data_IF_397746754324
#
_entry.id   IF_397746754324
#
_cell.length_a   1.000
_cell.length_b   1.000
_cell.length_c   1.000
_cell.angle_alpha   90.00
_cell.angle_beta   90.00
_cell.angle_gamma   90.00
#
_symmetry.space_group_name_H-M   'P 1'
#
loop_
_entity.id
_entity.type
_entity.pdbx_description
1 polymer ?
#
# COMPACT_ATOMS: atom_id res chain seq x y z
N UNK A 1 -5.22 -13.83 22.09
CA UNK A 1 -4.42 -12.33 22.14
C UNK A 1 -4.81 -11.20 21.15
N UNK A 2 -5.35 -10.43 21.67
CA UNK A 2 -6.16 -9.17 21.20
C UNK A 2 -4.91 -7.83 20.83
N UNK A 3 -5.33 -7.60 19.48
CA UNK A 3 -3.92 -6.46 18.98
C UNK A 3 -5.30 -5.33 18.62
N UNK A 4 -4.68 -4.41 18.46
CA UNK A 4 -5.01 -2.95 17.68
C UNK A 4 -4.43 -2.80 16.78
N UNK A 5 -4.73 -2.46 15.47
CA UNK A 5 -4.59 -1.67 14.60
C UNK A 5 -4.89 -0.28 14.60
N UNK A 6 -3.68 0.39 14.05
CA UNK A 6 -4.43 1.86 14.19
C UNK A 6 -4.49 2.00 12.49
N UNK A 7 -5.85 2.55 12.40
CA UNK A 7 -6.01 2.83 11.06
C UNK A 7 -8.02 2.60 11.19
N UNK A 8 -8.73 3.24 10.27
CA UNK A 8 -10.26 3.24 10.18
C UNK A 8 -10.70 2.37 8.69
N UNK A 9 -11.74 2.59 8.53
CA UNK A 9 -12.21 1.58 7.03
C UNK A 9 -11.82 2.52 6.21
N UNK A 10 -11.85 2.39 4.83
CA UNK A 10 -11.13 2.83 4.00
C UNK A 10 -11.17 2.74 2.75
N UNK A 11 -11.18 2.90 1.55
CA UNK A 11 -10.75 2.32 0.26
C UNK A 11 -9.55 2.41 0.54
N UNK A 12 -8.48 1.79 -0.14
CA UNK A 12 -7.23 1.54 0.04
C UNK A 12 -6.27 0.38 0.38
N UNK A 13 -4.89 0.21 0.16
CA UNK A 13 -4.11 -1.16 0.37
C UNK A 13 -4.19 -0.90 1.71
N UNK A 14 -3.82 -0.05 2.53
CA UNK A 14 -3.30 -0.13 4.04
C UNK A 14 -4.86 -0.64 5.07
N UNK A 15 -6.03 -0.19 4.24
CA UNK A 15 -7.10 -0.96 4.87
C UNK A 15 -7.52 -2.67 4.56
N UNK A 16 -7.47 -3.02 3.39
CA UNK A 16 -6.91 -3.96 2.82
C UNK A 16 -6.14 -5.05 2.99
N UNK A 17 -5.06 -4.52 4.10
CA UNK A 17 -4.16 -5.37 5.10
C UNK A 17 -4.21 -5.58 5.82
N UNK A 18 -5.31 -4.74 6.52
CA UNK A 18 -5.62 -4.96 8.12
C UNK A 18 -6.92 -6.32 7.87
N UNK A 19 -7.76 -6.05 6.74
CA UNK A 19 -8.60 -7.17 6.50
C UNK A 19 -8.07 -8.69 6.41
N UNK A 20 -7.05 -8.61 5.73
CA UNK A 20 -6.28 -9.66 4.95
C UNK A 20 -5.38 -10.25 6.66
N UNK A 21 -4.16 -9.20 7.52
CA UNK A 21 -4.09 -9.97 9.03
C UNK A 21 -5.19 -10.23 9.27
N UNK A 22 -6.22 -9.60 9.76
CA UNK A 22 -7.67 -10.28 10.67
C UNK A 22 -7.79 -11.45 10.44
N UNK A 23 -8.26 -12.00 8.96
CA UNK A 23 -8.77 -13.24 8.87
C UNK A 23 -7.63 -14.28 8.64
N UNK A 24 -6.54 -14.04 8.55
CA UNK A 24 -5.36 -14.87 8.55
C UNK A 24 -4.94 -15.40 10.42
N UNK A 25 -4.79 -13.84 10.63
CA UNK A 25 -4.50 -13.71 12.52
C UNK A 25 -5.23 -14.80 13.22
N UNK A 26 -6.92 -14.64 12.91
CA UNK A 26 -7.59 -15.17 13.85
C UNK A 26 -7.74 -16.79 14.07
N UNK A 27 -7.28 -17.73 12.62
CA UNK A 27 -7.27 -19.14 12.95
C UNK A 27 -5.48 -18.87 13.83
N UNK A 28 -4.99 -18.17 13.81
CA UNK A 28 -3.77 -18.69 15.39
C UNK A 28 -4.61 -17.99 16.82
N UNK A 29 -5.84 -18.15 16.90
CA UNK A 29 -6.25 -17.38 18.22
C UNK A 29 -5.71 -15.70 18.10
N UNK A 30 -5.61 -15.12 17.20
CA UNK A 30 -4.79 -13.92 17.80
C UNK A 30 -6.19 -12.86 16.71
N UNK A 31 -6.89 -11.87 17.90
CA UNK A 31 -8.13 -11.33 17.34
C UNK A 31 -7.49 -9.65 17.26
N UNK A 32 -7.36 -9.63 15.70
CA UNK A 32 -7.07 -8.08 15.57
C UNK A 32 -8.59 -7.37 14.77
N UNK A 33 -8.32 -5.73 15.85
CA UNK A 33 -9.29 -5.08 15.56
C UNK A 33 -8.48 -3.47 14.98
N UNK A 34 -9.42 -2.93 14.35
CA UNK A 34 -9.13 -1.62 13.81
C UNK A 34 -9.32 -0.63 15.00
N UNK A 35 -8.34 0.35 15.25
CA UNK A 35 -8.65 1.34 16.75
C UNK A 35 -8.23 2.51 15.63
N UNK A 36 -9.25 3.77 15.87
CA UNK A 36 -9.62 5.35 14.90
C UNK A 36 -9.54 6.41 15.97
N UNK A 37 -8.89 7.17 15.27
CA UNK A 37 -9.19 8.59 16.67
C UNK A 37 -9.57 9.51 15.46
N UNK A 38 -10.28 11.14 15.61
CA UNK A 38 -10.30 12.12 15.57
C UNK A 38 -11.56 12.21 14.19
N UNK A 39 -11.46 13.49 13.49
CA UNK A 39 -13.00 13.51 12.83
C UNK A 39 -13.63 12.19 11.13
N UNK A 40 -12.34 12.02 10.53
CA UNK A 40 -11.91 10.98 9.89
C UNK A 40 -12.33 9.45 10.34
N UNK A 41 -11.55 9.17 11.20
CA UNK A 41 -12.56 7.58 11.26
C UNK A 41 -14.12 7.85 12.22
N UNK A 42 -14.01 9.11 12.87
CA UNK A 42 -15.51 8.62 13.17
C UNK A 42 -16.73 8.40 11.85
N UNK A 43 -15.96 9.72 11.01
CA UNK A 43 -16.86 9.70 9.50
C UNK A 43 -16.87 8.33 8.68
N UNK A 44 -16.20 7.42 8.98
CA UNK A 44 -15.87 6.56 8.11
C UNK A 44 -16.30 5.47 8.90
N UNK A 45 -16.36 5.40 10.63
CA UNK A 45 -17.37 4.65 11.28
C UNK A 45 -18.74 4.56 10.64
N UNK A 46 -18.97 6.16 10.80
CA UNK A 46 -20.67 6.16 10.67
C UNK A 46 -20.87 6.23 8.98
N UNK A 47 -20.22 5.96 8.20
CA UNK A 47 -20.71 5.46 6.58
C UNK A 47 -21.47 4.18 6.48
N UNK A 48 -22.45 4.45 5.92
CA UNK A 48 -23.39 3.28 5.27
C UNK A 48 -22.06 2.27 4.71
N UNK A 49 -21.30 2.71 3.79
CA UNK A 49 -20.38 1.92 3.05
C UNK A 49 -19.22 0.92 3.58
N UNK A 50 -18.93 1.32 5.05
CA UNK A 50 -18.29 0.60 6.20
C UNK A 50 -18.74 -0.35 7.09
N UNK A 51 -20.77 -0.64 6.89
CA UNK A 51 -21.33 -0.45 8.29
C UNK A 51 -21.15 -2.51 8.33
N UNK A 52 -20.22 -3.19 7.92
CA UNK A 52 -19.79 -4.56 8.23
C UNK A 52 -18.51 -4.33 8.46
N UNK A 53 -17.67 -3.55 8.92
CA UNK A 53 -16.18 -3.03 9.42
C UNK A 53 -16.55 -2.57 10.60
N UNK A 54 -17.64 -2.45 11.11
CA UNK A 54 -17.98 -1.64 12.49
C UNK A 54 -17.73 -2.67 13.81
N UNK A 55 -18.03 -4.00 13.10
CA UNK A 55 -18.54 -5.58 14.15
C UNK A 55 -16.54 -5.51 14.25
N UNK A 56 -15.18 -4.92 13.71
CA UNK A 56 -14.06 -4.76 13.53
C UNK A 56 -12.94 -4.30 13.97
N UNK A 57 -13.74 -3.32 14.86
CA UNK A 57 -12.91 -2.49 15.21
C UNK A 57 -14.12 -1.28 16.06
N UNK A 58 -13.13 -0.05 16.38
CA UNK A 58 -13.78 1.00 16.79
C UNK A 58 -13.35 2.35 17.12
N UNK A 59 -13.97 3.35 17.12
CA UNK A 59 -12.95 4.84 17.00
C UNK A 59 -12.99 5.16 18.77
N UNK A 60 -12.05 6.33 19.21
CA UNK A 60 -12.08 6.36 20.50
C UNK A 60 -11.95 7.57 20.37
N UNK A 61 -12.38 8.47 21.76
CA UNK A 61 -12.36 10.11 21.96
C UNK A 61 -13.57 10.25 21.43
N UNK A 62 -13.68 11.59 20.97
CA UNK A 62 -14.80 12.48 19.97
C UNK A 62 -14.39 12.94 18.83
N UNK A 63 -15.04 12.99 18.04
CA UNK A 63 -14.62 13.59 16.91
C UNK A 63 -13.98 15.33 16.82
N UNK A 64 -14.52 15.75 17.83
CA UNK A 64 -13.97 16.88 18.22
C UNK A 64 -13.03 17.29 19.28
N UNK A 65 -12.75 16.31 20.06
CA UNK A 65 -11.18 16.63 20.94
C UNK A 65 -10.01 16.97 19.92
N UNK A 66 -9.26 17.35 20.94
CA UNK A 66 -8.09 18.00 20.73
C UNK A 66 -7.17 16.74 20.63
N UNK A 67 -6.32 17.15 20.32
CA UNK A 67 -4.88 16.03 19.99
C UNK A 67 -4.46 15.50 21.56
N UNK A 68 -4.24 16.23 22.36
CA UNK A 68 -4.41 16.01 24.00
C UNK A 68 -5.59 14.68 24.10
N UNK A 69 -6.49 15.27 24.21
CA UNK A 69 -8.04 14.19 24.67
C UNK A 69 -7.99 13.47 23.80
N UNK A 70 -7.79 13.14 22.58
CA UNK A 70 -7.63 12.54 21.36
C UNK A 70 -6.64 11.59 21.93
N UNK A 71 -5.53 11.82 22.22
CA UNK A 71 -4.05 10.71 22.51
C UNK A 71 -4.45 10.36 24.06
N UNK A 72 -4.99 10.61 25.07
CA UNK A 72 -5.39 10.12 26.44
C UNK A 72 -6.23 9.04 25.53
N UNK A 73 -7.62 8.86 24.86
CA UNK A 73 -8.32 8.26 24.93
C UNK A 73 -8.07 7.16 24.02
N UNK A 74 -6.61 7.59 23.28
CA UNK A 74 -6.08 6.26 22.57
C UNK A 74 -5.37 5.26 23.49
N UNK A 75 -4.44 6.17 24.06
CA UNK A 75 -3.53 5.03 25.17
C UNK A 75 -4.77 4.55 26.58
N UNK A 76 -5.67 5.02 27.08
CA UNK A 76 -6.33 4.42 28.05
C UNK A 76 -7.21 2.98 26.76
N UNK A 77 -7.33 3.47 25.64
CA UNK A 77 -8.44 1.98 24.85
C UNK A 77 -7.63 0.91 24.82
N UNK A 78 -5.97 1.50 24.60
CA UNK A 78 -4.95 0.42 23.93
C UNK A 78 -4.93 -0.49 25.38
N UNK A 79 -4.66 0.31 26.46
CA UNK A 79 -4.06 -0.20 27.94
C UNK A 79 -4.82 -1.08 28.74
N UNK A 80 -6.58 -0.86 28.39
CA UNK A 80 -7.36 -1.23 29.05
C UNK A 80 -7.81 -2.64 28.43
N UNK A 81 -7.51 -2.36 26.59
CA UNK A 81 -8.15 -3.45 25.97
C UNK A 81 -7.20 -4.25 25.16
N UNK A 82 -6.17 -4.06 25.08
CA UNK A 82 -5.25 -4.79 24.45
C UNK A 82 -4.48 -5.15 24.62
N UNK A 83 -3.57 -6.50 24.31
CA UNK A 83 -2.18 -6.77 24.52
C UNK A 83 -1.07 -6.07 23.91
N UNK A 84 -1.29 -5.71 22.69
CA UNK A 84 -0.67 -5.21 21.74
C UNK A 84 -1.06 -3.94 20.53
N UNK A 85 -0.49 -3.79 19.67
CA UNK A 85 -0.47 -3.00 18.75
C UNK A 85 0.32 -2.82 17.30
N UNK A 86 -0.35 -2.95 16.18
CA UNK A 86 -0.05 -2.28 15.21
C UNK A 86 -0.13 -1.41 14.56
N UNK A 87 1.07 -0.71 14.87
CA UNK A 87 1.60 1.06 14.32
C UNK A 87 1.29 1.35 12.86
N UNK A 88 0.23 1.42 12.16
CA UNK A 88 0.82 2.25 10.75
C UNK A 88 1.45 3.77 11.16
N UNK A 89 2.56 4.06 10.18
CA UNK A 89 2.92 5.36 10.45
C UNK A 89 2.40 6.29 9.57
N UNK A 90 1.47 6.02 8.16
CA UNK A 90 0.73 6.32 7.95
C UNK A 90 -0.74 6.88 8.17
N UNK A 91 -0.71 6.51 9.15
CA UNK A 91 -2.09 6.58 10.30
C UNK A 91 -1.87 8.26 10.68
N UNK A 92 -2.38 8.63 11.53
CA UNK A 92 -2.85 10.15 12.04
C UNK A 92 -1.35 10.18 13.12
N UNK A 93 -1.16 11.42 12.88
CA UNK A 93 0.26 11.72 13.74
C UNK A 93 0.09 11.41 15.16
N UNK A 94 -1.17 11.85 15.88
CA UNK A 94 -1.61 11.81 16.96
C UNK A 94 -1.50 10.27 17.60
N UNK A 95 -2.97 9.84 16.56
CA UNK A 95 -2.29 8.08 16.66
C UNK A 95 -0.80 6.93 16.78
N UNK A 96 -0.35 7.73 15.76
CA UNK A 96 1.40 7.07 15.63
C UNK A 96 2.13 7.30 16.48
N UNK A 97 1.68 8.45 17.67
CA UNK A 97 2.69 9.08 18.33
C UNK A 97 2.17 8.33 19.92
N UNK A 98 0.99 7.69 19.32
CA UNK A 98 0.49 7.11 21.24
C UNK A 98 1.47 5.83 21.77
N UNK A 99 2.16 5.34 21.04
CA UNK A 99 2.77 4.80 20.98
C UNK A 99 4.22 4.81 21.92
N UNK A 100 4.40 6.20 22.21
CA UNK A 100 6.11 6.40 23.02
C UNK A 100 4.96 6.93 24.45
N UNK A 101 3.66 6.40 24.44
CA UNK A 101 3.19 6.81 25.85
C UNK A 101 2.28 5.62 26.46
N UNK A 102 2.56 4.73 25.79
CA UNK A 102 1.62 3.43 26.15
C UNK A 102 2.82 2.64 27.48
N UNK A 103 2.14 1.85 28.50
CA UNK A 103 3.05 1.11 29.04
C UNK A 103 3.22 -0.08 28.86
N UNK A 104 5.18 -0.47 28.78
CA UNK A 104 6.09 -1.54 28.44
C UNK A 104 5.15 -2.66 27.98
N UNK A 105 4.63 -3.50 29.04
CA UNK A 105 3.87 -4.78 28.35
C UNK A 105 3.17 -4.71 27.20
N UNK A 106 2.59 -3.65 26.81
CA UNK A 106 2.12 -3.33 25.47
C UNK A 106 3.17 -3.43 24.56
N UNK A 107 2.62 -4.87 23.52
CA UNK A 107 3.82 -5.10 22.52
C UNK A 107 3.02 -4.08 21.06
N UNK A 108 4.49 -3.46 20.65
CA UNK A 108 4.38 -2.79 19.42
C UNK A 108 5.24 -3.06 18.00
N UNK A 109 4.21 -3.32 17.16
CA UNK A 109 4.93 -3.45 16.25
C UNK A 109 4.67 -2.45 15.23
N UNK A 110 5.37 -2.06 14.44
CA UNK A 110 5.19 -1.09 13.69
C UNK A 110 5.36 -1.46 12.39
N UNK A 111 4.54 -1.03 11.09
CA UNK A 111 3.93 -1.60 10.31
C UNK A 111 4.75 -0.12 9.18
N UNK A 112 5.25 0.15 8.15
CA UNK A 112 6.05 0.84 7.03
C UNK A 112 5.50 0.52 5.78
N UNK A 113 4.70 0.96 5.31
CA UNK A 113 3.75 1.27 4.06
C UNK A 113 4.17 1.69 2.68
N UNK A 114 5.48 2.85 2.90
CA UNK A 114 6.10 3.70 1.90
C UNK A 114 7.22 3.74 1.97
N UNK A 115 8.13 3.78 0.54
CA UNK A 115 9.72 4.68 0.73
C UNK A 115 9.56 6.08 0.91
N UNK A 116 8.36 6.90 0.96
CA UNK A 116 9.20 8.15 1.16
C UNK A 116 10.14 8.59 2.67
N UNK A 117 10.35 10.43 2.29
CA UNK A 117 11.34 10.88 3.37
C UNK A 117 10.02 10.81 4.48
N UNK A 118 8.66 11.71 4.55
CA UNK A 118 7.65 11.60 5.45
C UNK A 118 7.75 10.56 6.09
N UNK A 119 7.26 8.96 5.48
CA UNK A 119 7.01 7.92 6.12
C UNK A 119 8.62 7.66 7.13
N UNK A 120 9.82 7.90 6.35
CA UNK A 120 10.76 7.49 7.22
C UNK A 120 10.65 7.91 8.43
N UNK A 121 10.03 9.76 8.62
CA UNK A 121 10.56 10.59 9.30
C UNK A 121 9.46 10.12 10.36
N UNK A 122 8.64 9.65 10.32
CA UNK A 122 7.69 9.56 11.41
C UNK A 122 7.85 8.21 12.22
N UNK A 123 8.35 7.15 10.95
CA UNK A 123 9.10 6.26 11.63
C UNK A 123 10.33 5.90 12.70
N UNK A 124 10.80 6.93 12.32
CA UNK A 124 12.29 7.25 12.86
C UNK A 124 11.65 8.29 14.13
N UNK A 125 10.52 8.65 14.10
CA UNK A 125 9.97 9.24 15.59
C UNK A 125 10.19 8.67 16.87
N UNK A 126 8.95 7.61 16.83
CA UNK A 126 8.54 6.23 17.21
C UNK A 126 9.66 5.27 17.49
N UNK A 127 10.65 5.15 16.80
CA UNK A 127 11.81 3.81 16.63
C UNK A 127 12.24 3.20 17.99
N UNK A 128 12.80 4.37 18.44
CA UNK A 128 12.97 3.75 20.05
C UNK A 128 11.68 3.30 20.90
N UNK A 129 10.51 3.36 20.63
CA UNK A 129 9.15 2.65 21.52
C UNK A 129 8.76 1.94 21.16
N UNK A 130 9.09 0.92 20.22
CA UNK A 130 8.26 -0.02 19.11
C UNK A 130 9.44 -1.16 19.51
N UNK A 131 9.13 -2.64 19.78
CA UNK A 131 9.24 -3.91 19.81
C UNK A 131 10.03 -4.24 18.64
N UNK A 132 9.23 -4.15 17.50
CA UNK A 132 9.77 -4.66 16.21
C UNK A 132 9.03 -3.91 14.75
N UNK A 133 10.05 -3.64 13.80
CA UNK A 133 9.21 -2.86 12.84
C UNK A 133 9.78 -4.11 11.30
N UNK A 134 7.84 -3.41 10.83
CA UNK A 134 7.71 -4.61 9.81
C UNK A 134 7.71 -3.46 8.41
N UNK A 135 8.77 -3.72 7.65
CA UNK A 135 8.94 -3.00 5.96
C UNK A 135 8.12 -3.67 5.45
N UNK A 136 7.09 -3.32 4.17
CA UNK A 136 6.17 -4.33 3.54
C UNK A 136 7.17 -5.04 2.36
N UNK A 137 8.22 -3.95 2.04
CA UNK A 137 9.43 -4.52 1.17
C UNK A 137 11.17 -4.83 1.27
N UNK A 138 11.54 -5.64 1.05
CA UNK A 138 13.31 -5.51 1.46
C UNK A 138 13.72 -3.79 1.10
N UNK A 139 13.51 -3.17 0.38
CA UNK A 139 14.08 -1.92 0.53
C UNK A 139 13.50 -1.13 1.46
N UNK A 140 12.35 -1.49 2.32
CA UNK A 140 12.01 -0.38 3.07
C UNK A 140 12.95 -0.82 4.60
N UNK A 141 13.14 -2.23 4.58
CA UNK A 141 13.82 -3.19 5.46
C UNK A 141 15.63 -2.44 5.33
N UNK A 142 16.05 -2.54 4.03
CA UNK A 142 17.57 -1.81 4.03
C UNK A 142 17.41 -1.05 4.35
N UNK A 143 16.41 0.40 4.29
CA UNK A 143 16.76 1.63 4.11
C UNK A 143 16.39 2.32 5.88
N UNK A 144 15.43 1.27 6.61
CA UNK A 144 15.18 1.69 7.71
C UNK A 144 16.58 1.27 8.99
N UNK A 145 17.26 0.05 8.68
CA UNK A 145 18.44 -0.38 9.08
C UNK A 145 19.41 0.55 8.60
N UNK A 146 20.01 0.33 7.36
CA UNK A 146 21.25 1.38 7.26
C UNK A 146 21.17 2.47 6.92
N UNK A 147 20.10 3.52 6.66
CA UNK A 147 20.05 4.47 6.81
C UNK A 147 19.36 5.41 8.03
N UNK A 148 18.55 4.43 8.75
CA UNK A 148 17.68 5.11 9.63
C UNK A 148 18.16 4.61 10.99
N UNK A 149 19.36 3.64 11.63
CA UNK A 149 19.84 3.18 12.38
C UNK A 149 18.51 2.52 13.03
N UNK A 150 17.87 1.56 12.29
CA UNK A 150 16.95 0.53 13.00
C UNK A 150 17.71 -0.98 13.50
N UNK A 151 16.61 -1.31 14.25
CA UNK A 151 17.55 -2.68 14.52
C UNK A 151 17.49 -3.95 13.69
N UNK A 152 18.59 -4.33 13.47
CA UNK A 152 18.94 -5.34 12.38
C UNK A 152 17.91 -6.32 12.42
N UNK A 153 17.85 -7.22 13.82
CA UNK A 153 17.54 -8.15 14.23
C UNK A 153 15.88 -8.05 14.48
N UNK A 154 15.38 -6.42 15.00
CA UNK A 154 13.77 -6.99 15.24
C UNK A 154 13.48 -5.88 13.81
N UNK A 155 14.04 -5.58 12.85
CA UNK A 155 13.51 -5.03 11.47
C UNK A 155 13.14 -5.96 10.50
N UNK A 156 12.09 -6.61 10.01
CA UNK A 156 11.95 -7.38 9.38
C UNK A 156 11.38 -6.96 7.96
N UNK A 157 11.14 -7.64 6.65
CA UNK A 157 10.55 -7.22 5.74
C UNK A 157 9.52 -8.54 5.45
N UNK A 158 8.45 -8.20 5.35
CA UNK A 158 6.64 -8.58 5.45
C UNK A 158 5.98 -8.18 4.26
N UNK A 159 6.22 -8.49 2.73
CA UNK A 159 5.37 -7.93 1.65
C UNK A 159 3.71 -8.40 2.06
N UNK A 160 3.09 -7.86 1.69
CA UNK A 160 1.53 -7.56 2.10
C UNK A 160 1.26 -8.55 0.84
N UNK A 161 0.32 -9.36 1.82
CA UNK A 161 -0.69 -10.57 1.22
C UNK A 161 -1.62 -10.02 0.23
N UNK A 162 -2.65 -10.68 -0.67
CA UNK A 162 -3.17 -10.60 -1.18
C UNK A 162 -4.01 -11.66 -1.38
N UNK A 163 -5.49 -12.41 -1.34
CA UNK A 163 -6.46 -13.14 -1.74
C UNK A 163 -6.63 -13.90 -3.27
N UNK A 164 -5.04 -14.47 -3.74
CA UNK A 164 -4.79 -14.77 -4.59
C UNK A 164 -5.54 -16.14 -4.76
N UNK A 165 -6.52 -16.59 -4.53
CA UNK A 165 -7.86 -17.61 -4.81
C UNK A 165 -9.04 -16.75 -5.22
N UNK A 166 -9.64 -15.56 -4.50
CA UNK A 166 -10.71 -15.07 -4.74
C UNK A 166 -10.20 -14.17 -6.61
N UNK A 167 -8.63 -13.49 -6.70
CA UNK A 167 -8.85 -13.28 -8.18
C UNK A 167 -8.51 -13.94 -9.02
N UNK A 168 -7.96 -15.41 -9.01
CA UNK A 168 -8.00 -16.34 -10.00
C UNK A 168 -9.15 -16.61 -10.70
N UNK A 169 -9.87 -15.74 -11.27
CA UNK A 169 -11.33 -15.78 -11.96
C UNK A 169 -10.91 -16.10 -13.14
N UNK A 170 -11.82 -17.18 -14.00
CA UNK A 170 -11.78 -18.05 -15.36
C UNK A 170 -11.62 -16.25 -16.03
N UNK A 171 -11.17 -15.78 -17.05
CA UNK A 171 -11.11 -15.28 -18.26
C UNK A 171 -12.12 -15.54 -19.25
N UNK A 172 -12.84 -14.20 -19.41
CA UNK A 172 -13.99 -13.94 -20.38
C UNK A 172 -13.81 -14.34 -21.89
N UNK A 173 -14.27 -15.83 -22.22
CA UNK A 173 -13.65 -15.54 -24.17
C UNK A 173 -13.79 -14.15 -24.58
N UNK A 174 -13.18 -14.18 -25.47
CA UNK A 174 -13.01 -12.79 -26.75
C UNK A 174 -13.09 -12.85 -27.79
N UNK A 175 -14.18 -12.51 -28.99
CA UNK A 175 -14.20 -12.37 -29.96
C UNK A 175 -13.13 -11.61 -30.23
N UNK A 176 -12.45 -10.10 -29.74
CA UNK A 176 -12.01 -9.16 -30.20
C UNK A 176 -10.23 -9.56 -30.24
N UNK A 177 -9.08 -9.23 -30.67
CA UNK A 177 -7.77 -9.47 -30.36
C UNK A 177 -7.12 -8.37 -29.42
N UNK A 178 -8.05 -7.06 -29.78
CA UNK A 178 -7.64 -6.05 -29.23
C UNK A 178 -7.13 -6.20 -27.55
N UNK A 179 -5.82 -5.69 -27.66
CA UNK A 179 -5.03 -5.71 -26.06
C UNK A 179 -5.74 -4.76 -25.30
N UNK A 180 -6.14 -5.10 -24.06
CA UNK A 180 -7.14 -4.28 -23.11
C UNK A 180 -5.44 -4.04 -21.72
N UNK A 181 -5.98 -2.79 -21.90
CA UNK A 181 -4.62 -2.10 -20.92
C UNK A 181 -5.81 -1.18 -19.84
N UNK A 182 -5.08 -1.89 -18.35
CA UNK A 182 -5.94 -1.63 -16.98
C UNK A 182 -5.30 -0.16 -16.44
N UNK A 183 -5.35 0.73 -15.98
CA UNK A 183 -4.87 1.22 -14.41
C UNK A 183 -5.57 1.43 -13.48
N UNK A 184 -4.88 1.18 -12.79
CA UNK A 184 -6.09 1.19 -10.67
C UNK A 184 -5.78 0.84 -10.00
N UNK A 185 -6.23 2.03 -9.53
CA UNK A 185 -5.81 2.98 -8.06
C UNK A 185 -6.33 4.59 -8.06
N UNK A 186 -5.64 4.84 -7.28
CA UNK A 186 -6.17 6.23 -6.77
C UNK A 186 -5.32 6.88 -7.85
N UNK A 187 -6.38 7.92 -8.57
CA UNK A 187 -5.60 8.82 -9.74
C UNK A 187 -5.31 10.36 -9.55
N UNK A 188 -3.91 10.38 -8.94
CA UNK A 188 -3.24 10.98 -8.56
C UNK A 188 -1.71 11.33 -9.14
N UNK A 189 -1.49 12.32 -9.45
CA UNK A 189 0.03 11.90 -10.33
C UNK A 189 1.50 12.11 -9.14
N UNK A 190 0.86 12.87 -8.49
CA UNK A 190 2.22 12.78 -7.27
C UNK A 190 2.99 11.45 -7.02
N UNK A 191 1.55 10.85 -6.85
CA UNK A 191 2.52 9.35 -6.63
C UNK A 191 2.35 8.15 -7.45
N UNK A 192 1.33 8.19 -8.02
CA UNK A 192 0.91 7.12 -9.49
C UNK A 192 1.03 7.50 -10.58
N UNK A 193 1.60 8.72 -11.29
CA UNK A 193 2.34 9.32 -12.41
C UNK A 193 1.19 9.21 -13.30
N UNK A 194 0.11 9.17 -12.89
CA UNK A 194 -1.27 9.37 -14.06
C UNK A 194 -1.24 10.02 -15.09
N UNK A 195 -0.44 11.17 -14.38
CA UNK A 195 -0.21 11.75 -16.47
C UNK A 195 0.71 11.77 -17.00
N UNK A 196 1.28 10.59 -16.47
CA UNK A 196 1.99 10.43 -18.14
C UNK A 196 1.11 8.98 -18.61
N UNK A 197 -0.10 8.25 -18.35
CA UNK A 197 -1.44 7.69 -19.75
C UNK A 197 -1.18 8.27 -20.49
N UNK A 198 -1.81 9.37 -21.18
CA UNK A 198 -1.85 10.25 -22.10
C UNK A 198 -0.77 9.85 -22.88
N UNK A 199 0.27 10.23 -22.24
CA UNK A 199 2.07 10.26 -23.27
C UNK A 199 2.21 8.85 -23.46
N UNK A 200 1.84 7.81 -23.05
CA UNK A 200 2.11 6.58 -23.14
C UNK A 200 1.16 6.63 -24.65
N UNK A 201 -0.44 5.99 -24.16
CA UNK A 201 -1.11 6.14 -24.93
C UNK A 201 -1.07 6.51 -26.56
N UNK A 202 -0.91 8.23 -26.30
CA UNK A 202 -0.26 9.02 -27.74
C UNK A 202 0.49 8.12 -29.08
N UNK A 203 1.74 6.77 -28.32
CA UNK A 203 2.46 6.16 -28.89
C UNK A 203 2.35 4.64 -28.97
N UNK A 204 0.87 4.36 -29.09
CA UNK A 204 0.20 3.10 -29.09
C UNK A 204 -0.67 3.14 -30.27
N UNK A 205 -0.70 2.07 -31.36
CA UNK A 205 -1.74 1.82 -32.03
C UNK A 205 -2.65 1.57 -31.54
N UNK A 206 -4.01 2.43 -32.31
CA UNK A 206 -5.02 2.52 -32.10
C UNK A 206 -6.10 1.56 -31.63
N UNK A 207 -6.00 -0.20 -31.82
CA UNK A 207 -6.32 -1.02 -31.76
C UNK A 207 -6.22 -1.22 -30.28
N UNK A 208 -5.33 -0.58 -29.44
CA UNK A 208 -5.03 -0.95 -27.67
C UNK A 208 -6.09 0.19 -27.48
N UNK A 209 -6.68 -0.38 -25.80
CA UNK A 209 -7.60 0.28 -25.22
C UNK A 209 -6.96 0.70 -23.91
N UNK A 210 -7.66 1.39 -23.06
CA UNK A 210 -6.96 2.22 -21.39
C UNK A 210 -8.51 2.14 -20.86
N UNK A 211 -8.27 1.23 -20.26
CA UNK A 211 -10.01 1.47 -18.58
C UNK A 211 -8.92 1.97 -17.83
N UNK A 212 -8.64 3.50 -17.35
CA UNK A 212 -8.92 3.90 -16.13
C UNK A 212 -9.88 3.75 -14.77
N UNK A 213 -9.24 2.77 -13.92
CA UNK A 213 -10.09 2.28 -12.56
C UNK A 213 -9.51 3.04 -11.67
N UNK A 214 -10.56 4.12 -10.99
CA UNK A 214 -10.25 4.98 -9.69
C UNK A 214 -10.68 6.09 -9.60
N UNK A 215 -11.02 6.88 -8.49
CA UNK A 215 -10.65 8.88 -7.98
C UNK A 215 -9.36 9.15 -7.82
N UNK A 216 -9.57 10.49 -7.66
CA UNK A 216 -8.24 11.14 -6.82
C UNK A 216 -8.44 12.63 -7.51
N UNK A 217 -7.65 13.36 -7.24
CA UNK A 217 -7.79 14.94 -7.55
C UNK A 217 -7.06 15.02 -8.46
N UNK A 218 -6.32 14.25 -9.47
CA UNK A 218 -5.93 14.71 -10.78
C UNK A 218 -7.01 14.28 -11.68
N UNK A 219 -7.72 13.31 -11.57
CA UNK A 219 -8.89 12.69 -12.61
C UNK A 219 -9.15 13.68 -13.73
N UNK A 220 -9.83 14.99 -12.90
CA UNK A 220 -10.29 16.01 -14.01
C UNK A 220 -9.50 16.20 -15.05
N UNK A 221 -7.90 16.69 -14.60
CA UNK A 221 -6.98 16.88 -15.47
C UNK A 221 -6.73 15.96 -16.57
N UNK A 222 -6.57 14.41 -16.11
CA UNK A 222 -6.63 13.40 -16.70
C UNK A 222 -7.26 12.84 -17.67
N UNK A 223 -8.89 13.48 -17.20
CA UNK A 223 -9.64 12.89 -18.49
C UNK A 223 -9.58 14.14 -19.28
N UNK A 224 -8.97 15.50 -19.54
CA UNK A 224 -8.61 16.57 -20.25
C UNK A 224 -7.63 16.48 -21.01
N UNK A 225 -6.86 15.32 -20.21
CA UNK A 225 -5.34 15.19 -20.92
C UNK A 225 -5.71 14.20 -22.23
N UNK A 226 -6.53 13.07 -22.12
CA UNK A 226 -6.84 11.95 -22.91
C UNK A 226 -7.86 12.48 -24.02
N UNK A 227 -8.43 13.50 -23.96
CA UNK A 227 -9.52 13.86 -24.83
C UNK A 227 -9.31 13.55 -26.01
N UNK A 228 -8.06 13.71 -26.45
CA UNK A 228 -7.70 13.38 -27.97
C UNK A 228 -7.50 11.95 -28.25
N UNK A 229 -7.31 10.90 -27.37
CA UNK A 229 -7.62 9.66 -27.49
C UNK A 229 -9.21 8.95 -27.78
N UNK A 230 -9.99 9.84 -27.90
CA UNK A 230 -11.10 9.50 -28.01
C UNK A 230 -11.78 8.31 -26.98
N UNK A 231 -12.71 7.49 -27.85
CA UNK A 231 -13.38 6.25 -27.10
C UNK A 231 -11.75 5.07 -26.81
N UNK A 232 -10.77 5.30 -27.43
CA UNK A 232 -9.67 4.60 -26.23
C UNK A 232 -9.75 4.50 -24.95
N UNK A 233 -10.60 5.48 -24.22
CA UNK A 233 -9.57 5.70 -23.30
C UNK A 233 -11.12 5.35 -22.13
N UNK A 234 -11.54 4.63 -21.44
CA UNK A 234 -12.69 4.54 -20.39
C UNK A 234 -12.41 4.85 -18.89
N UNK A 235 -13.12 5.86 -18.20
CA UNK A 235 -13.07 6.19 -16.79
C UNK A 235 -14.12 5.20 -16.50
N UNK A 236 -14.04 4.46 -15.38
CA UNK A 236 -14.83 3.48 -14.57
C UNK A 236 -14.98 4.31 -13.33
N UNK A 237 -14.31 5.42 -12.77
CA UNK A 237 -14.49 5.77 -10.87
C UNK A 237 -14.22 4.72 -10.66
N UNK A 238 -14.52 5.06 -9.25
CA UNK A 238 -14.04 4.20 -8.35
C UNK A 238 -14.45 2.82 -8.04
N UNK A 239 -14.31 1.66 -7.95
CA UNK A 239 -14.35 -0.03 -7.58
C UNK A 239 -14.27 0.14 -6.86
N UNK A 240 -15.74 -0.97 -6.88
CA UNK A 240 -15.80 -1.44 -5.48
C UNK A 240 -14.91 -2.52 -4.92
N UNK A 241 -14.60 -2.94 -3.90
CA UNK A 241 -13.11 -3.90 -3.37
C UNK A 241 -13.86 -5.59 -3.96
N UNK A 242 -14.99 -6.03 -4.19
CA UNK A 242 -15.35 -6.77 -4.76
C UNK A 242 -15.40 -7.07 -5.97
N UNK A 243 -15.68 -6.15 -6.75
CA UNK A 243 -15.15 -6.09 -8.55
C UNK A 243 -13.97 -6.01 -9.29
N UNK A 244 -13.04 -6.31 -7.94
CA UNK A 244 -11.27 -5.70 -8.60
C UNK A 244 -11.28 -7.31 -9.45
N UNK A 245 -11.72 -8.05 -9.08
CA UNK A 245 -10.98 -9.75 -9.92
C UNK A 245 -11.61 -9.85 -10.65
N UNK A 246 -13.20 -9.43 -10.57
CA UNK A 246 -14.16 -8.75 -12.37
C UNK A 246 -13.48 -8.12 -13.28
N UNK A 247 -12.87 -6.62 -12.84
CA UNK A 247 -11.96 -6.02 -13.54
C UNK A 247 -10.58 -6.44 -14.18
N UNK A 248 -9.75 -7.00 -13.32
CA UNK A 248 -8.53 -7.89 -13.85
C UNK A 248 -8.71 -8.76 -15.10
N UNK A 249 -9.81 -9.39 -14.34
CA UNK A 249 -10.15 -10.89 -15.34
C UNK A 249 -10.44 -10.42 -16.79
N UNK A 250 -11.17 -8.82 -16.89
CA UNK A 250 -11.33 -8.44 -18.05
C UNK A 250 -10.27 -7.83 -18.93
N UNK A 251 -8.66 -7.49 -18.82
CA UNK A 251 -7.75 -6.51 -19.16
C UNK A 251 -6.70 -8.19 -18.83
N UNK A 252 -5.73 -7.65 -20.23
CA UNK A 252 -4.77 -8.37 -20.48
C UNK A 252 -3.26 -7.74 -19.58
N UNK A 253 -3.31 -6.34 -19.14
CA UNK A 253 -2.33 -5.81 -19.05
C UNK A 253 -2.31 -4.99 -18.32
N UNK A 254 -1.81 -4.76 -17.22
CA UNK A 254 -1.47 -3.85 -15.78
C UNK A 254 -0.83 -2.80 -15.89
N UNK A 255 -1.21 -1.35 -16.17
CA UNK A 255 0.02 -0.56 -16.41
C UNK A 255 -0.18 0.59 -15.15
N UNK A 256 1.14 0.26 -14.42
CA UNK A 256 1.11 1.13 -13.28
C UNK A 256 2.48 1.95 -13.28
N UNK A 257 2.36 3.37 -13.74
CA UNK A 257 3.35 4.33 -13.66
C UNK A 257 3.50 4.90 -12.58
N UNK A 258 3.98 4.27 -11.65
CA UNK A 258 4.08 4.78 -10.55
C UNK A 258 5.31 5.66 -10.04
N UNK A 259 5.32 6.35 -9.54
CA UNK A 259 6.59 6.94 -8.91
C UNK A 259 7.23 6.64 -7.69
N UNK A 260 6.57 6.61 -6.99
CA UNK A 260 7.37 5.24 -5.86
C UNK A 260 6.22 4.72 -5.27
N UNK A 261 6.47 3.45 -4.73
CA UNK A 261 5.13 2.66 -4.13
C UNK A 261 6.62 1.84 -2.54
N UNK A 262 5.39 1.65 -2.35
CA UNK A 262 5.87 0.40 -0.75
C UNK A 262 6.31 -0.89 -1.28
N UNK A 263 4.80 -1.76 -1.67
CA UNK A 263 4.76 -2.75 -2.36
C UNK A 263 3.76 -2.78 -3.80
N UNK A 264 3.16 -2.07 -3.59
CA UNK A 264 2.29 -1.69 -5.40
C UNK A 264 1.42 -3.10 -4.75
N UNK A 265 0.44 -3.31 -4.15
CA UNK A 265 -0.62 -4.78 -4.05
C UNK A 265 -1.55 -4.29 -5.40
N UNK A 266 -1.87 -3.53 -6.05
CA UNK A 266 -2.73 -3.50 -7.48
C UNK A 266 -1.58 -4.51 -8.44
N UNK A 267 -0.33 -4.43 -8.51
CA UNK A 267 0.19 -4.93 -9.17
C UNK A 267 0.23 -6.30 -8.58
N UNK A 268 0.72 -6.74 -7.43
CA UNK A 268 0.22 -8.20 -7.38
C UNK A 268 -1.07 -8.74 -7.85
N UNK A 269 -2.40 -7.79 -7.18
CA UNK A 269 -3.39 -8.44 -7.86
C UNK A 269 -3.64 -8.71 -8.90
N UNK A 270 -3.50 -7.57 -9.88
CA UNK A 270 -3.30 -8.02 -11.66
C UNK A 270 -2.55 -9.46 -11.76
N UNK A 271 -1.25 -9.34 -11.67
CA UNK A 271 -0.39 -11.05 -11.27
C UNK A 271 -1.40 -12.00 -10.87
N UNK A 272 -2.12 -11.76 -9.91
CA UNK A 272 -2.70 -13.35 -9.42
C UNK A 272 -3.93 -13.58 -10.59
N UNK A 273 -3.95 -12.42 -10.90
CA UNK A 273 -5.91 -12.53 -12.26
C UNK A 273 -5.17 -12.50 -13.73
N UNK A 274 -3.72 -12.99 -13.38
CA UNK A 274 -3.56 -12.94 -15.10
C UNK A 274 -3.22 -12.00 -15.78
N UNK A 275 -2.90 -11.20 -15.62
CA UNK A 275 -2.93 -9.46 -15.81
C UNK A 275 -1.42 -9.37 -16.24
N UNK A 276 -0.63 -9.49 -17.20
CA UNK A 276 0.76 -9.10 -17.53
C UNK A 276 1.03 -7.92 -16.87
N UNK A 277 1.80 -7.38 -16.03
CA UNK A 277 2.14 -6.28 -14.97
C UNK A 277 3.45 -5.78 -16.15
N UNK A 278 3.22 -4.17 -16.32
CA UNK A 278 3.83 -3.40 -17.60
C UNK A 278 3.94 -2.06 -16.07
N UNK A 279 5.14 -1.77 -15.27
CA UNK A 279 5.35 -1.07 -13.84
C UNK A 279 6.47 -0.45 -14.24
N UNK A 280 7.03 0.60 -13.78
CA UNK A 280 7.72 1.83 -13.36
C UNK A 280 8.67 0.98 -12.08
N UNK A 281 10.08 0.41 -12.74
CA UNK A 281 11.09 0.20 -12.53
C UNK A 281 11.39 1.27 -10.86
N UNK A 282 11.06 0.53 -9.49
CA UNK A 282 11.16 1.01 -8.46
C UNK A 282 12.02 -0.03 -7.53
N UNK A 283 13.46 0.48 -7.24
CA UNK A 283 14.56 -0.85 -7.00
C UNK A 283 14.15 -1.23 -5.49
N UNK A 284 13.96 -2.35 -5.34
CA UNK A 284 13.49 -3.37 -4.22
C UNK A 284 12.03 -3.43 -3.57
N UNK A 285 11.14 -2.93 -4.56
CA UNK A 285 10.23 -2.69 -4.50
C UNK A 285 9.05 -3.75 -5.62
N UNK A 286 9.35 -3.14 -6.93
CA UNK A 286 8.19 -3.32 -8.35
C UNK A 286 9.61 -4.66 -8.89
N UNK A 287 10.48 -4.39 -8.34
CA UNK A 287 11.34 -5.97 -9.19
C UNK A 287 11.33 -7.00 -8.00
N UNK A 288 11.03 -6.96 -7.04
CA UNK A 288 10.42 -7.95 -5.87
C UNK A 288 9.13 -8.87 -6.77
N UNK A 289 8.19 -8.00 -7.19
CA UNK A 289 7.13 -9.02 -8.19
C UNK A 289 7.47 -9.00 -9.10
N UNK A 290 8.16 -7.86 -9.90
CA UNK A 290 8.47 -8.64 -11.39
C UNK A 290 9.38 -8.57 -11.82
N UNK A 291 9.80 -9.47 -12.84
CA UNK A 291 11.24 -10.09 -13.34
C UNK A 291 10.73 -9.45 -14.89
N UNK A 292 11.54 -8.75 -15.16
CA UNK A 292 11.75 -8.09 -16.26
C UNK A 292 11.92 -9.10 -17.58
N UNK A 293 10.57 -9.26 -18.61
CA UNK A 293 10.54 -9.94 -19.62
C UNK A 293 10.65 -11.71 -18.95
N UNK A 294 10.24 -11.70 -18.12
CA UNK A 294 9.67 -12.96 -17.56
C UNK A 294 8.18 -13.21 -17.21
N UNK A 295 8.01 -12.76 -16.54
CA UNK A 295 6.61 -11.98 -15.85
C UNK A 295 5.86 -10.65 -15.94
N UNK A 296 6.81 -9.80 -16.18
CA UNK A 296 6.10 -8.61 -16.90
C UNK A 296 7.10 -7.59 -17.00
N UNK A 297 7.05 -6.03 -17.49
CA UNK A 297 7.82 -5.70 -17.90
C UNK A 297 8.29 -4.18 -17.08
N UNK A 298 9.40 -4.00 -17.00
CA UNK A 298 9.70 -2.71 -15.86
C UNK A 298 10.31 -1.90 -16.75
N UNK A 299 9.93 -0.61 -15.97
CA UNK A 299 10.27 0.71 -17.34
C UNK A 299 11.37 2.10 -16.70
N UNK A 300 11.62 2.38 -16.77
CA UNK A 300 12.28 3.39 -15.80
C UNK A 300 11.58 4.74 -15.57
N UNK A 301 11.23 4.90 -14.25
CA UNK A 301 10.20 6.31 -13.65
C UNK A 301 10.20 7.40 -14.98
N UNK A 302 8.97 7.34 -15.31
CA UNK A 302 8.23 8.45 -15.97
C UNK A 302 8.57 8.18 -17.42
N UNK A 303 9.77 7.19 -18.14
CA UNK A 303 9.79 6.96 -19.34
C UNK A 303 8.48 5.84 -20.28
N UNK A 304 8.06 7.25 -20.80
CA UNK A 304 6.96 6.49 -21.36
C UNK A 304 7.27 5.77 -22.99
N UNK A 305 8.23 6.20 -23.36
CA UNK A 305 8.70 5.14 -24.54
C UNK A 305 8.95 3.92 -24.04
N UNK A 306 9.69 3.57 -23.38
CA UNK A 306 9.67 2.08 -22.79
C UNK A 306 8.43 1.56 -22.17
N UNK A 307 7.53 2.07 -21.82
CA UNK A 307 6.08 1.97 -21.35
C UNK A 307 5.68 1.38 -22.52
N UNK A 308 5.52 2.15 -23.43
CA UNK A 308 4.74 1.88 -24.83
C UNK A 308 5.48 0.55 -25.57
N UNK A 309 6.69 0.47 -25.86
CA UNK A 309 7.20 -0.75 -26.73
C UNK A 309 6.73 -1.69 -26.15
N UNK A 310 6.96 -1.52 -23.98
CA UNK A 310 6.75 -3.03 -23.53
C UNK A 310 5.03 -4.03 -23.59
N UNK A 311 4.11 -2.03 -23.82
CA UNK A 311 2.93 -2.69 -24.30
C UNK A 311 2.48 -3.18 -26.16
N UNK A 312 3.10 -2.39 -26.44
CA UNK A 312 3.44 -3.12 -28.01
C UNK A 312 4.09 -4.38 -28.45
N UNK A 313 4.72 -4.85 -27.32
CA UNK A 313 5.34 -6.13 -27.70
C UNK A 313 4.27 -7.30 -27.22
N UNK A 314 3.82 -6.90 -26.03
CA UNK A 314 2.45 -8.00 -25.37
C UNK A 314 1.27 -7.71 -26.76
N UNK A 315 1.28 -6.72 -27.07
CA UNK A 315 -0.03 -7.06 -28.30
C UNK A 315 0.11 -7.89 -29.72
N UNK A 316 1.76 -7.70 -30.05
CA UNK A 316 2.34 -8.69 -31.37
C UNK A 316 2.57 -10.30 -30.63
N UNK A 317 2.73 -9.93 -29.63
CA UNK A 317 3.07 -11.58 -29.01
C UNK A 317 2.06 -12.05 -28.25
N UNK A 318 0.68 -13.09 -28.81
CA UNK A 318 -0.06 -13.71 -27.85
C UNK A 318 0.32 -14.80 -26.95
N UNK A 319 1.20 -15.58 -27.76
CA UNK A 319 1.49 -16.58 -26.88
C UNK A 319 2.61 -16.29 -25.84
N UNK A 320 3.21 -15.72 -26.47
CA UNK A 320 4.90 -14.85 -25.21
C UNK A 320 3.69 -14.21 -23.74
N UNK A 321 2.46 -13.29 -24.23
CA UNK A 321 1.68 -12.67 -23.65
C UNK A 321 1.46 -13.60 -22.22
N UNK A 322 0.61 -14.84 -22.46
CA UNK A 322 -0.32 -15.87 -21.81
C UNK A 322 0.61 -16.55 -21.28
N UNK A 323 1.99 -17.27 -21.89
CA UNK A 323 2.58 -17.37 -20.76
C UNK A 323 3.78 -16.42 -19.99
N UNK A 324 3.69 -15.24 -20.29
CA UNK A 324 4.30 -14.34 -18.86
C UNK A 324 3.34 -14.33 -18.29
N UNK A 325 2.17 -13.73 -18.22
CA UNK A 325 0.43 -13.97 -17.82
C UNK A 325 0.42 -14.97 -16.42
N UNK A 326 1.28 -16.11 -16.88
CA UNK A 326 0.82 -17.65 -16.18
C UNK A 326 2.25 -17.69 -14.82
N UNK A 327 3.35 -16.83 -15.32
CA UNK A 327 4.35 -17.11 -14.59
C UNK A 327 4.15 -16.00 -13.59
N UNK A 328 3.36 -14.93 -14.33
CA UNK A 328 3.16 -13.84 -13.28
C UNK A 328 1.98 -14.18 -11.71
N UNK A 329 1.25 -14.68 -12.48
CA UNK A 329 0.42 -15.82 -11.77
C UNK A 329 0.90 -16.71 -11.11
N UNK A 330 2.12 -17.58 -11.08
CA UNK A 330 2.58 -18.36 -10.13
C UNK A 330 3.30 -17.43 -8.98
N UNK A 331 3.82 -16.90 -9.50
CA UNK A 331 4.88 -15.79 -8.67
C UNK A 331 4.14 -15.05 -7.74
N UNK A 332 2.99 -14.71 -8.00
CA UNK A 332 1.72 -14.07 -7.44
C UNK A 332 1.13 -15.09 -5.98
N UNK A 333 1.21 -16.18 -6.43
CA UNK A 333 0.71 -16.99 -5.61
C UNK A 333 1.38 -17.63 -4.39
N UNK A 334 2.88 -17.86 -5.20
CA UNK A 334 3.54 -19.08 -4.50
C UNK A 334 4.94 -17.16 -3.55
N UNK A 335 4.21 -16.02 -3.58
CA UNK A 335 5.15 -15.63 -2.43
C UNK A 335 4.29 -14.06 -1.96
N UNK A 336 2.96 -13.85 -2.57
CA UNK A 336 2.20 -13.03 -1.83
C UNK A 336 0.91 -13.68 -1.56
N UNK A 337 0.59 -14.63 -0.97
CA UNK A 337 -0.53 -15.36 -0.58
C UNK A 337 -0.56 -14.57 1.16
N UNK A 338 -2.30 -14.34 1.03
CA UNK A 338 -2.63 -14.31 2.89
C UNK A 338 -1.83 -15.09 3.79
N UNK A 339 -1.92 -16.60 3.73
CA UNK A 339 -1.06 -17.05 4.34
C UNK A 339 0.16 -17.18 4.73
N UNK A 340 1.21 -17.21 3.86
CA UNK A 340 2.66 -16.50 3.84
C UNK A 340 2.56 -15.44 4.53
N UNK A 341 2.10 -13.80 4.24
CA UNK A 341 2.36 -13.14 5.23
C UNK A 341 1.70 -13.41 6.57
N UNK A 342 0.51 -14.19 6.91
CA UNK A 342 0.24 -14.21 8.38
C UNK A 342 1.07 -15.12 8.83
N UNK A 343 1.92 -15.63 8.39
CA UNK A 343 2.99 -17.09 8.96
C UNK A 343 3.88 -16.49 9.55
N UNK A 344 4.34 -15.34 8.57
CA UNK A 344 5.63 -14.55 9.27
C UNK A 344 5.46 -13.41 10.53
N UNK A 345 3.97 -13.05 10.22
CA UNK A 345 3.46 -11.69 11.58
C UNK A 345 3.15 -12.54 12.71
N UNK A 346 2.93 -13.86 12.61
CA UNK A 346 2.65 -15.66 13.52
C UNK A 346 4.18 -15.61 14.07
N UNK A 347 4.95 -15.57 13.56
CA UNK A 347 6.46 -16.21 13.66
C UNK A 347 7.00 -14.56 14.35
N UNK A 348 6.83 -13.96 14.18
CA UNK A 348 7.38 -12.17 14.42
C UNK A 348 6.90 -11.89 15.86
N UNK A 349 5.16 -12.29 15.93
CA UNK A 349 4.70 -11.94 17.13
C UNK A 349 4.83 -12.80 18.08
N UNK A 350 5.27 -14.40 17.84
CA UNK A 350 5.76 -15.44 18.57
C UNK A 350 7.14 -15.44 19.42
N UNK A 351 8.19 -14.62 18.36
CA UNK A 351 9.34 -14.41 18.73
C UNK A 351 9.55 -13.17 19.85
N UNK A 352 8.42 -11.95 19.67
CA UNK A 352 8.05 -10.82 20.97
C UNK A 352 7.92 -11.51 22.06
N UNK A 353 7.12 -12.63 22.15
CA UNK A 353 6.49 -13.25 23.58
C UNK A 353 7.94 -14.10 24.01
N UNK A 354 8.62 -14.43 23.28
CA UNK A 354 9.53 -15.17 24.07
C UNK A 354 10.99 -14.14 24.35
N UNK A 355 11.17 -13.10 23.29
CA UNK A 355 11.97 -12.68 23.83
C UNK A 355 11.73 -11.49 23.56
N UNK A 356 11.53 -9.89 24.09
CA UNK A 356 11.29 -8.62 24.01
C UNK A 356 12.27 -7.51 23.61
N UNK A 357 12.91 -6.98 22.77
CA UNK A 357 14.16 -5.93 23.11
C UNK A 357 13.43 -4.74 23.68
N UNK A 358 14.34 -4.47 24.40
CA UNK A 358 14.39 -3.57 25.68
C UNK A 358 14.11 -2.19 24.69
N UNK A 359 12.76 -1.11 24.79
CA UNK A 359 12.49 -0.62 24.48
C UNK A 359 12.83 0.82 25.24
N UNK A 360 12.92 2.36 25.00
CA UNK A 360 12.57 3.73 25.68
C UNK A 360 11.28 3.32 26.83
N UNK A 361 11.59 3.70 27.66
CA UNK A 361 10.22 4.16 29.02
C UNK A 361 9.32 5.31 28.33
N UNK A 362 8.20 5.16 28.66
CA UNK A 362 6.67 5.33 28.52
C UNK A 362 7.13 7.01 28.67
N UNK A 363 6.69 7.95 28.09
CA UNK A 363 6.97 9.31 28.44
C UNK A 363 5.52 9.82 28.78
N UNK A 364 5.49 10.40 30.38
CA UNK A 364 4.40 10.89 30.61
C UNK A 364 3.25 11.85 29.77
N UNK A 365 2.18 11.78 30.03
CA UNK A 365 0.88 12.02 29.18
C UNK A 365 0.61 13.56 29.38
N UNK A 366 1.28 14.19 30.75
CA UNK A 366 1.28 15.18 30.73
C UNK A 366 2.03 16.24 30.39
N UNK A 367 3.32 15.42 29.44
CA UNK A 367 4.44 16.40 28.90
C UNK A 367 4.19 15.94 27.45
N UNK A 368 3.02 15.63 27.19
CA UNK A 368 2.36 15.30 25.81
C UNK A 368 3.67 16.41 24.04
N UNK A 369 3.43 15.89 23.22
CA UNK A 369 3.60 16.75 22.21
C UNK A 369 4.56 15.75 20.91
N UNK A 370 4.03 16.14 20.12
CA UNK A 370 4.35 15.95 18.68
C UNK A 370 5.84 16.04 18.32
N UNK A 371 6.99 15.11 17.94
CA UNK A 371 7.85 15.19 17.66
C UNK A 371 7.96 15.11 16.46
N UNK A 372 9.07 15.82 15.84
CA UNK A 372 9.56 16.88 14.72
C UNK A 372 9.34 15.83 13.89
N UNK A 373 9.49 14.66 13.64
CA UNK A 373 9.13 13.43 12.39
C UNK A 373 7.84 13.25 12.45
N UNK A 374 6.67 13.68 13.06
CA UNK A 374 5.09 13.55 12.55
C UNK A 374 4.49 15.31 12.82
N UNK A 375 5.46 16.13 12.37
CA UNK A 375 5.11 17.15 12.46
C UNK A 375 5.30 17.64 10.54
N UNK A 376 4.76 18.42 10.03
CA UNK A 376 5.05 19.08 8.98
C UNK A 376 6.19 19.36 8.58
N UNK A 377 7.70 19.13 7.92
CA UNK A 377 8.53 19.33 7.53
C UNK A 377 8.26 20.22 6.64
N UNK A 378 9.58 20.97 6.32
CA UNK A 378 9.95 21.90 5.43
C UNK A 378 9.55 21.49 4.06
N UNK A 379 10.45 20.06 3.71
CA UNK A 379 9.70 19.40 2.40
C UNK A 379 7.94 19.64 2.13
N UNK A 380 7.02 20.11 2.60
CA UNK A 380 5.54 19.84 3.16
C UNK A 380 5.32 20.94 1.91
N UNK A 381 6.47 21.97 2.10
CA UNK A 381 5.87 23.28 1.38
C UNK A 381 7.01 23.23 0.21
N UNK A 382 7.45 22.51 0.09
CA UNK A 382 8.38 22.39 -1.44
C UNK A 382 6.98 22.50 -2.85
N UNK A 383 7.14 22.89 -3.76
CA UNK A 383 6.39 22.19 -4.89
C UNK A 383 6.30 21.29 -5.61
N UNK A 384 4.87 20.60 -5.82
CA UNK A 384 4.91 19.41 -6.20
C UNK A 384 5.95 18.73 -7.39
N UNK A 385 5.79 20.24 -8.65
CA UNK A 385 6.76 19.26 -9.16
C UNK A 385 8.39 19.42 -9.04
N UNK A 386 8.84 20.13 -8.55
CA UNK A 386 9.92 19.45 -7.64
C UNK A 386 10.30 18.57 -6.78
N UNK A 387 9.45 18.42 -5.78
CA UNK A 387 9.72 17.32 -5.26
C UNK A 387 9.33 15.79 -5.87
N UNK A 388 8.48 15.86 -7.28
CA UNK A 388 8.72 15.34 -8.63
C UNK A 388 9.81 14.62 -8.91
N UNK A 389 10.57 15.77 -9.19
CA UNK A 389 11.99 15.84 -9.60
C UNK A 389 13.15 15.10 -9.12
N UNK A 390 12.80 15.73 -8.23
CA UNK A 390 14.06 14.97 -6.98
C UNK A 390 13.93 13.53 -7.00
N UNK A 391 12.35 13.10 -6.64
CA UNK A 391 11.88 11.78 -6.52
C UNK A 391 12.70 10.68 -7.74
N UNK A 392 12.44 11.29 -9.19
CA UNK A 392 12.65 11.01 -10.87
C UNK A 392 14.50 10.24 -10.73
N UNK A 393 14.68 11.57 -9.86
CA UNK A 393 16.51 11.43 -10.29
C UNK A 393 16.95 9.90 -9.27
N UNK A 394 16.57 10.41 -7.74
CA UNK A 394 16.47 9.91 -7.26
C UNK A 394 16.47 7.85 -7.30
N UNK A 395 15.61 7.54 -8.37
CA UNK A 395 14.98 6.67 -8.82
C UNK A 395 15.84 6.40 -9.82
N UNK A 396 15.85 6.56 -10.47
CA UNK A 396 17.02 6.64 -11.77
C UNK A 396 18.62 6.28 -11.58
N UNK A 397 19.08 6.78 -10.40
CA UNK A 397 20.47 6.40 -10.02
C UNK A 397 20.59 5.02 -9.10
N UNK A 398 19.77 4.73 -8.82
CA UNK A 398 19.43 3.46 -7.70
C UNK A 398 19.04 2.50 -8.62
#
# INVERSE_FOLDING_TARGET
>A
MKLAYFGFPHIGGTYSVFRHLRTGLAGAGIELRWLGCGPNAHAAADSPMFRTERDHGNTVGRPDDDDHARMRAMVRAIEDGFHGVFVNVLADPVQTNAVRYLDPRITRIMIVHNITPGTYAAARAIRDHVHATVGVSPRIKTDLVHRYGFDRGWTVAIPNGIDTAGLALARPERSSKSLRVLYLGRVEDQAKGVLWLPRIFRKLPASITLTVAGDGPDLARLKAQCASLGGRVQFRGAVAPSMIGKLLAEHDVLLMPSRFEGLGLTLVEAMAAGCVPVASYIQGVTDLSVEHGVNGFLFPVGDSRSAARAIVRLAEDEAGRAEMAARASRKARDHFGIGLMTERYRDLIDSLRYSQPVIAPSLDLAEWRLPSGLRPGLRTYLPTPLKNAIRMLRERQA
#
